data_IF_351644389427
#
_entry.id   IF_351644389427
#
_cell.length_a   1.000
_cell.length_b   1.000
_cell.length_c   1.000
_cell.angle_alpha   90.00
_cell.angle_beta   90.00
_cell.angle_gamma   90.00
#
_symmetry.space_group_name_H-M   'P 1'
#
loop_
_entity.id
_entity.type
_entity.pdbx_description
1 polymer ?
#
# COMPACT_ATOMS: atom_id res chain seq x y z
N UNK A 1 11.41 -1.64 3.37
CA UNK A 1 11.06 -0.44 3.28
C UNK A 1 11.96 1.04 2.75
N UNK A 2 11.51 1.93 2.04
CA UNK A 2 12.80 2.90 1.31
C UNK A 2 12.41 4.61 1.90
N UNK A 3 12.76 5.63 1.92
CA UNK A 3 12.12 6.73 2.71
C UNK A 3 11.20 7.59 1.84
N UNK A 4 10.98 7.23 0.39
CA UNK A 4 9.65 7.08 -0.40
C UNK A 4 8.75 6.73 0.26
N UNK A 5 8.70 5.57 0.73
CA UNK A 5 7.65 5.00 1.38
C UNK A 5 7.05 5.64 2.62
N UNK A 6 8.17 5.60 3.30
CA UNK A 6 8.05 6.55 4.68
C UNK A 6 7.29 7.65 4.43
N UNK A 7 7.93 8.34 3.81
CA UNK A 7 6.70 9.73 3.00
C UNK A 7 5.74 9.97 3.35
N UNK A 8 5.56 8.35 1.57
CA UNK A 8 3.79 8.47 1.71
C UNK A 8 2.91 7.76 2.69
N UNK A 9 3.46 6.96 3.66
CA UNK A 9 2.83 6.71 4.68
C UNK A 9 3.00 8.23 5.65
N UNK A 10 3.63 8.69 6.49
CA UNK A 10 3.15 10.23 6.96
C UNK A 10 2.22 10.79 5.98
N UNK A 11 1.96 11.41 4.95
CA UNK A 11 1.32 11.76 4.11
C UNK A 11 -0.44 10.95 4.15
N UNK A 12 -0.80 9.81 4.17
CA UNK A 12 -1.68 8.99 4.23
C UNK A 12 -2.39 9.50 6.00
N UNK A 13 -1.23 9.26 7.08
CA UNK A 13 -1.61 9.80 8.28
C UNK A 13 -1.68 11.07 8.88
N UNK A 14 -1.22 11.92 7.77
CA UNK A 14 -1.48 13.28 8.32
C UNK A 14 -2.86 13.73 8.70
N UNK A 15 -3.05 14.98 9.52
CA UNK A 15 -4.01 15.76 9.30
C UNK A 15 -4.77 17.27 8.99
N UNK A 16 -4.83 17.31 7.95
CA UNK A 16 -5.81 16.86 6.93
C UNK A 16 -4.87 15.73 5.98
N UNK A 17 -5.76 14.48 5.52
CA UNK A 17 -4.77 13.55 4.99
C UNK A 17 -4.57 14.88 3.59
N UNK A 18 -2.98 14.51 2.79
CA UNK A 18 -2.86 14.96 1.46
C UNK A 18 -3.59 14.25 0.39
N UNK A 19 -4.35 15.00 -0.21
CA UNK A 19 -4.94 15.01 -1.96
C UNK A 19 -4.45 14.37 -2.34
N UNK A 20 -2.95 14.84 -3.23
CA UNK A 20 -2.10 14.77 -3.99
C UNK A 20 -0.92 13.48 -3.98
N UNK A 21 -1.06 12.41 -3.13
CA UNK A 21 -0.24 11.04 -3.12
C UNK A 21 -0.49 10.43 -4.52
N UNK A 22 -0.09 9.82 -5.04
CA UNK A 22 -0.38 9.13 -6.30
C UNK A 22 -0.37 7.71 -5.92
N UNK A 23 -1.54 7.40 -6.35
CA UNK A 23 -2.32 6.21 -6.42
C UNK A 23 -1.16 4.63 -5.71
N UNK A 24 0.23 5.11 -7.41
CA UNK A 24 1.29 3.92 -7.42
C UNK A 24 1.91 4.02 -6.18
N UNK A 25 2.51 5.19 -5.31
CA UNK A 25 2.78 5.49 -3.84
C UNK A 25 2.78 4.26 -3.07
N UNK A 26 1.20 4.82 -2.84
CA UNK A 26 0.18 3.93 -1.77
C UNK A 26 0.62 2.31 -2.37
N UNK A 27 0.53 2.19 -3.86
CA UNK A 27 0.28 0.15 -3.53
C UNK A 27 1.72 0.16 -3.70
N UNK A 28 3.05 0.59 -3.68
CA UNK A 28 4.21 0.52 -3.36
C UNK A 28 4.67 0.57 -1.46
N UNK A 29 4.03 1.48 -1.22
CA UNK A 29 3.62 1.39 0.23
C UNK A 29 3.45 0.15 0.46
N UNK A 30 2.30 -0.55 0.51
CA UNK A 30 1.43 -1.44 0.73
C UNK A 30 2.79 -2.90 0.82
N UNK A 31 2.87 -2.78 -1.07
CA UNK A 31 3.73 -4.50 -1.23
C UNK A 31 5.16 -4.28 -0.15
N UNK A 32 5.58 -2.65 0.13
CA UNK A 32 6.58 -2.38 0.89
C UNK A 32 6.51 -3.36 2.15
N UNK A 33 5.23 -3.31 2.62
CA UNK A 33 4.33 -3.58 3.84
C UNK A 33 4.11 -5.03 4.11
N UNK A 34 4.35 -6.17 2.95
CA UNK A 34 4.11 -7.27 2.76
C UNK A 34 2.62 -7.69 2.27
N UNK A 35 1.93 -6.59 1.74
CA UNK A 35 0.73 -6.97 0.92
C UNK A 35 0.60 -7.50 -0.27
N UNK A 36 -0.23 -8.26 -0.80
CA UNK A 36 -0.39 -8.76 -1.80
C UNK A 36 -1.59 -7.89 -2.76
N UNK A 37 -1.07 -7.49 -3.74
CA UNK A 37 -1.74 -6.57 -4.65
C UNK A 37 -2.52 -7.55 -5.97
N UNK A 38 -3.14 -7.35 -6.63
CA UNK A 38 -3.88 -7.62 -7.50
C UNK A 38 -5.04 -6.92 -8.17
N UNK A 39 -4.24 -7.07 -9.55
CA UNK A 39 -5.66 -5.76 -10.39
C UNK A 39 -6.85 -6.96 -10.67
N UNK A 40 -7.98 -6.89 -10.54
CA UNK A 40 -9.43 -7.31 -10.78
C UNK A 40 -9.96 -6.40 -12.47
N UNK A 41 -10.98 -6.90 -12.90
CA UNK A 41 -11.47 -6.11 -14.28
C UNK A 41 -11.99 -4.82 -14.27
N UNK A 42 -11.46 -3.96 -14.51
CA UNK A 42 -11.34 -2.83 -14.61
C UNK A 42 -10.82 -1.76 -13.71
N UNK A 43 -10.95 -0.72 -12.84
CA UNK A 43 -10.33 -0.18 -12.30
C UNK A 43 -10.27 -0.61 -10.70
N UNK A 44 -10.25 -2.43 -10.30
CA UNK A 44 -10.49 -2.28 -9.11
C UNK A 44 -9.34 -3.13 -8.75
N UNK A 45 -8.54 -3.39 -7.65
CA UNK A 45 -7.54 -3.42 -7.10
C UNK A 45 -7.98 -4.34 -5.75
N UNK A 46 -7.37 -5.42 -5.48
CA UNK A 46 -7.61 -6.52 -4.28
C UNK A 46 -6.33 -5.67 -3.32
N UNK A 47 -6.24 -5.46 -2.44
CA UNK A 47 -5.05 -5.74 -1.69
C UNK A 47 -5.28 -6.82 0.01
N UNK A 48 -4.25 -7.69 -0.24
CA UNK A 48 -4.48 -8.86 1.25
C UNK A 48 -3.50 -8.41 1.58
N UNK A 49 -3.47 -9.14 2.79
CA UNK A 49 -1.71 -9.59 3.51
C UNK A 49 -1.29 -10.76 2.83
N UNK A 50 -0.24 -10.74 2.45
CA UNK A 50 0.52 -11.80 1.82
C UNK A 50 0.12 -13.18 2.90
N UNK A 51 0.02 -14.53 2.55
CA UNK A 51 -0.27 -15.20 3.24
C UNK A 51 1.31 -15.81 4.03
N UNK A 52 1.29 -15.19 5.35
CA UNK A 52 2.25 -16.06 6.00
C UNK A 52 1.67 -17.22 6.17
N UNK A 53 2.07 -18.49 5.51
CA UNK A 53 1.77 -19.66 5.90
C UNK A 53 1.62 -19.71 7.52
N UNK A 54 0.42 -20.00 7.93
CA UNK A 54 1.06 -20.48 9.69
C UNK A 54 1.10 -21.98 9.44
N UNK A 55 2.58 -22.07 9.44
CA UNK A 55 3.24 -23.45 9.55
C UNK A 55 2.87 -23.72 10.89
N UNK A 56 2.26 -24.81 11.51
CA UNK A 56 1.38 -24.86 12.56
C UNK A 56 2.75 -25.70 13.03
#
# INVERSE_FOLDING_TARGET
MKSKHHRTLVFVFSNPVQSNIPWNDIEGLLGACGAEITEGSGSRVRVAPSEATHQT
#
